data_IF_018314959648
#
_entry.id   IF_018314959648
#
_cell.length_a   1.000
_cell.length_b   1.000
_cell.length_c   1.000
_cell.angle_alpha   90.00
_cell.angle_beta   90.00
_cell.angle_gamma   90.00
#
_symmetry.space_group_name_H-M   'P 1'
#
loop_
_entity.id
_entity.type
_entity.pdbx_description
1 polymer ?
#
# COMPACT_ATOMS: atom_id res chain seq x y z
N UNK A 1 2.89 18.09 3.89
CA UNK A 1 2.26 17.99 2.55
C UNK A 1 2.75 19.02 1.88
N UNK A 2 2.51 19.04 0.54
CA UNK A 2 2.88 19.96 -0.70
C UNK A 2 1.91 20.78 -1.47
N UNK A 3 2.28 21.69 -2.43
CA UNK A 3 1.00 21.49 -3.52
C UNK A 3 2.10 21.10 -4.48
N UNK A 4 1.47 20.04 -5.77
CA UNK A 4 1.76 19.40 -6.91
C UNK A 4 1.45 20.42 -7.69
N UNK A 5 2.01 20.39 -8.85
CA UNK A 5 2.28 21.60 -10.02
C UNK A 5 0.97 21.14 -10.94
N UNK A 6 0.18 19.90 -10.44
CA UNK A 6 -1.15 19.66 -11.07
C UNK A 6 -2.28 20.44 -9.82
N UNK A 7 -2.16 21.17 -8.74
CA UNK A 7 -3.09 21.75 -7.93
C UNK A 7 -3.73 20.79 -6.76
N UNK A 8 -3.49 19.45 -7.42
CA UNK A 8 -3.91 18.47 -6.23
C UNK A 8 -2.59 18.91 -4.59
N UNK A 9 -2.60 18.32 -3.45
CA UNK A 9 -1.94 17.93 -2.17
C UNK A 9 -1.10 17.08 -2.64
N UNK A 10 0.20 16.75 -2.49
CA UNK A 10 0.99 15.98 -2.78
C UNK A 10 1.49 15.57 -1.28
N UNK A 11 1.53 14.39 -0.59
CA UNK A 11 2.23 13.82 0.59
C UNK A 11 4.12 13.75 0.07
N UNK A 12 4.95 14.46 1.07
CA UNK A 12 6.06 14.28 0.41
C UNK A 12 6.45 13.48 1.89
N UNK A 13 7.23 12.72 1.81
CA UNK A 13 7.69 11.82 2.76
C UNK A 13 8.54 12.23 2.90
N UNK A 14 9.64 13.16 2.51
CA UNK A 14 10.73 13.37 3.02
C UNK A 14 10.50 14.96 3.69
N UNK A 15 9.58 15.66 3.35
CA UNK A 15 9.31 16.94 4.57
C UNK A 15 8.15 16.11 5.83
N UNK A 16 7.64 15.27 5.72
CA UNK A 16 7.15 14.87 6.87
C UNK A 16 8.35 14.37 7.67
N UNK A 17 9.14 13.48 6.89
CA UNK A 17 10.61 12.37 8.05
C UNK A 17 11.25 13.80 8.42
N UNK A 18 11.98 14.81 7.60
CA UNK A 18 12.52 16.04 8.27
C UNK A 18 11.93 17.17 9.38
N UNK A 19 10.53 17.22 9.05
CA UNK A 19 9.75 18.02 10.06
C UNK A 19 9.75 17.40 11.36
N UNK A 20 9.21 15.92 11.10
CA UNK A 20 8.61 15.08 12.71
C UNK A 20 9.74 14.58 13.27
N UNK A 21 11.33 14.25 12.67
CA UNK A 21 12.20 13.90 13.37
C UNK A 21 13.69 14.10 12.51
N UNK A 22 14.18 15.26 13.81
CA UNK A 22 14.97 16.50 13.68
C UNK A 22 16.79 15.15 13.50
N UNK A 23 16.49 14.16 14.62
CA UNK A 23 17.72 13.16 14.40
C UNK A 23 17.75 12.48 12.88
N UNK A 24 17.14 12.65 12.12
CA UNK A 24 17.06 11.45 10.80
C UNK A 24 17.66 12.40 9.73
N UNK A 25 18.40 14.02 9.96
CA UNK A 25 18.35 14.41 9.00
C UNK A 25 20.06 14.21 8.40
N UNK A 26 20.50 13.43 9.29
CA UNK A 26 22.20 13.29 8.71
C UNK A 26 22.31 12.10 8.25
N UNK A 27 22.07 11.03 7.93
CA UNK A 27 21.84 9.75 6.45
C UNK A 27 20.98 10.08 5.13
N UNK A 28 21.49 9.56 4.19
CA UNK A 28 21.04 9.95 2.86
C UNK A 28 19.24 8.99 3.25
N UNK A 29 18.62 10.22 2.72
CA UNK A 29 17.37 9.69 3.60
C UNK A 29 16.78 8.96 1.37
N UNK A 30 16.99 9.48 0.73
CA UNK A 30 16.33 8.50 -0.60
C UNK A 30 16.63 7.05 -0.57
N UNK A 31 17.61 6.51 0.16
CA UNK A 31 18.00 5.28 -0.21
C UNK A 31 17.47 3.92 1.02
N UNK A 32 17.22 4.59 1.92
CA UNK A 32 17.00 4.00 3.33
C UNK A 32 15.39 4.15 3.60
N UNK A 33 14.84 4.95 3.08
CA UNK A 33 12.77 5.21 3.55
C UNK A 33 12.49 4.58 3.16
N UNK A 34 12.17 4.31 1.63
CA UNK A 34 11.44 3.77 0.84
C UNK A 34 11.60 2.32 0.75
N UNK A 35 10.66 1.31 0.61
CA UNK A 35 10.21 -0.40 0.04
C UNK A 35 11.52 -0.04 -1.24
N UNK A 36 12.13 -0.99 -1.89
CA UNK A 36 12.83 -0.88 -3.36
C UNK A 36 10.79 -1.92 -3.89
N UNK A 37 10.87 -1.66 -5.22
CA UNK A 37 9.44 -2.48 -5.76
C UNK A 37 9.66 -3.92 -5.42
N UNK A 38 11.17 -4.56 -5.67
CA UNK A 38 11.08 -5.80 -5.03
C UNK A 38 10.33 -6.12 -4.08
N UNK A 39 10.35 -5.30 -2.92
CA UNK A 39 10.27 -5.52 -1.24
C UNK A 39 9.10 -5.06 -1.32
N UNK A 40 8.13 -4.31 -2.16
CA UNK A 40 7.04 -4.16 -2.05
C UNK A 40 6.31 -5.54 -2.71
N UNK A 41 6.52 -6.54 -3.22
CA UNK A 41 5.88 -7.47 -4.21
C UNK A 41 6.85 -8.05 -3.18
N UNK A 42 7.24 -8.37 -2.05
CA UNK A 42 7.26 -9.76 -1.53
C UNK A 42 6.88 -9.52 -0.35
N UNK A 43 6.66 -8.22 0.46
CA UNK A 43 5.33 -7.92 1.06
C UNK A 43 3.89 -8.07 0.83
N UNK A 44 3.84 -7.94 -0.27
CA UNK A 44 2.45 -7.97 -0.65
C UNK A 44 1.89 -9.10 -0.77
N UNK A 45 3.26 -9.85 -1.35
CA UNK A 45 2.54 -11.46 -1.40
C UNK A 45 2.05 -12.27 -0.51
N UNK A 46 3.39 -12.34 1.02
CA UNK A 46 3.31 -12.52 2.06
C UNK A 46 1.97 -12.35 2.46
N UNK A 47 1.81 -11.12 2.54
CA UNK A 47 0.06 -10.44 3.27
C UNK A 47 -0.99 -11.37 2.39
N UNK A 48 -0.71 -10.96 1.54
CA UNK A 48 -2.14 -11.71 0.26
C UNK A 48 -2.01 -13.20 0.87
N UNK A 49 -1.10 -13.59 0.45
CA UNK A 49 -1.07 -15.58 0.95
C UNK A 49 -1.12 -16.02 2.23
N UNK A 50 -0.38 -15.13 3.48
CA UNK A 50 -0.94 -15.23 4.42
C UNK A 50 -2.24 -14.88 5.11
N UNK A 51 -2.50 -14.48 4.37
CA UNK A 51 -3.88 -13.96 5.36
C UNK A 51 -5.41 -15.19 4.84
N UNK A 52 -4.88 -15.58 3.58
CA UNK A 52 -5.97 -17.12 3.43
C UNK A 52 -5.50 -17.96 4.23
N UNK A 53 -4.32 -18.00 4.12
CA UNK A 53 -4.00 -19.19 5.52
C UNK A 53 -4.27 -19.16 6.77
N UNK A 54 -4.42 -17.93 7.66
CA UNK A 54 -4.64 -17.54 8.85
C UNK A 54 -6.11 -17.04 9.38
N UNK A 55 -6.56 -16.93 7.95
CA UNK A 55 -8.10 -16.60 7.86
C UNK A 55 -8.34 -15.00 8.67
N UNK A 56 -7.22 -13.92 8.11
CA UNK A 56 -7.91 -12.60 8.51
C UNK A 56 -7.50 -11.78 7.32
N UNK A 57 -7.95 -10.84 7.51
CA UNK A 57 -8.00 -9.51 6.43
C UNK A 57 -6.07 -9.38 6.05
N UNK A 58 -6.45 -9.34 4.22
CA UNK A 58 -5.28 -8.91 4.31
C UNK A 58 -4.25 -7.92 4.25
N UNK A 59 -5.28 -6.89 4.37
CA UNK A 59 -5.25 -5.74 4.86
C UNK A 59 -4.45 -5.39 6.22
N UNK A 60 -3.98 -6.42 7.16
CA UNK A 60 -3.71 -5.99 8.53
C UNK A 60 -2.00 -6.58 8.58
N UNK A 61 -1.27 -5.50 8.95
CA UNK A 61 0.30 -6.14 9.28
C UNK A 61 0.45 -7.18 9.87
N UNK A 62 1.28 -8.19 9.55
CA UNK A 62 1.69 -9.31 10.93
C UNK A 62 3.15 -8.89 11.18
N UNK A 63 3.20 -9.87 12.06
CA UNK A 63 4.70 -10.15 13.08
C UNK A 63 5.72 -10.29 11.87
N UNK A 64 5.05 -11.08 10.98
CA UNK A 64 6.55 -11.40 9.72
C UNK A 64 6.78 -10.06 9.49
N UNK A 65 6.13 -9.19 8.92
CA UNK A 65 5.68 -8.00 7.82
C UNK A 65 7.18 -7.02 8.03
N UNK A 66 7.99 -6.82 8.52
CA UNK A 66 8.90 -6.41 8.82
C UNK A 66 10.23 -7.15 8.20
N UNK A 67 10.08 -8.49 8.37
CA UNK A 67 10.95 -9.43 8.04
C UNK A 67 11.21 -8.98 6.16
N UNK A 68 9.51 -9.48 5.52
CA UNK A 68 9.42 -9.69 4.40
C UNK A 68 9.67 -8.34 3.65
N UNK A 69 9.33 -7.42 4.28
CA UNK A 69 9.71 -5.98 3.98
C UNK A 69 11.67 -5.40 3.75
N UNK A 70 11.92 -6.46 3.80
CA UNK A 70 13.79 -6.57 4.06
C UNK A 70 14.02 -5.45 5.21
N UNK A 71 13.52 -5.34 6.21
CA UNK A 71 13.89 -3.81 7.30
C UNK A 71 14.77 -4.94 8.17
N UNK A 72 14.43 -6.13 8.46
CA UNK A 72 15.10 -6.83 9.19
C UNK A 72 15.40 -8.30 8.92
N UNK A 73 16.72 -8.92 8.79
CA UNK A 73 16.49 -10.24 8.67
C UNK A 73 16.34 -11.11 10.00
N UNK A 74 15.69 -10.90 11.16
CA UNK A 74 15.68 -11.31 12.40
C UNK A 74 13.70 -11.53 12.71
N UNK A 75 13.14 -12.78 12.29
CA UNK A 75 11.95 -13.00 12.90
C UNK A 75 11.62 -12.76 14.12
N UNK A 76 12.75 -12.51 15.36
CA UNK A 76 12.72 -11.92 16.47
C UNK A 76 11.81 -10.77 16.77
N UNK A 77 13.37 -9.72 15.90
CA UNK A 77 12.71 -8.10 15.61
C UNK A 77 11.99 -7.78 14.77
N UNK A 78 11.81 -8.65 13.87
CA UNK A 78 9.76 -8.22 13.21
C UNK A 78 8.98 -8.30 14.05
N UNK A 79 8.71 -9.25 14.95
CA UNK A 79 7.99 -9.36 15.94
C UNK A 79 7.92 -8.39 16.79
N UNK A 80 9.28 -7.68 17.50
CA UNK A 80 9.01 -7.20 17.93
C UNK A 80 8.89 -5.56 17.77
N UNK A 81 8.98 -5.20 16.45
CA UNK A 81 9.07 -4.49 15.71
C UNK A 81 6.99 -4.19 15.72
N UNK A 82 6.66 -5.16 14.86
CA UNK A 82 5.52 -5.38 15.13
C UNK A 82 4.76 -5.33 16.12
N UNK A 83 5.01 -5.88 17.69
CA UNK A 83 4.17 -5.64 18.82
C UNK A 83 4.22 -4.17 19.33
N UNK A 84 5.77 -3.17 19.30
CA UNK A 84 5.39 -1.84 19.58
C UNK A 84 4.62 -1.25 18.18
N UNK A 85 4.52 -1.21 17.22
CA UNK A 85 3.43 -0.95 16.54
C UNK A 85 1.98 -0.96 16.82
N UNK A 86 1.49 -2.19 17.53
CA UNK A 86 0.31 -2.37 17.92
C UNK A 86 0.61 -1.85 19.20
N UNK A 87 1.20 -1.72 19.73
CA UNK A 87 1.08 -1.26 21.46
C UNK A 87 0.57 0.14 21.17
N UNK A 88 1.25 0.96 20.12
CA UNK A 88 1.15 2.15 19.86
C UNK A 88 -0.02 2.84 19.30
N UNK A 89 -0.96 1.61 18.88
CA UNK A 89 -1.98 1.84 17.61
C UNK A 89 -2.56 1.89 16.08
N UNK A 90 -0.50 1.92 15.85
CA UNK A 90 -0.47 1.83 14.44
C UNK A 90 -1.45 0.94 13.88
N UNK A 91 -1.00 -0.06 14.54
CA UNK A 91 -1.09 -1.36 13.70
C UNK A 91 -2.80 -1.60 14.70
N UNK A 92 -4.00 -1.47 14.35
CA UNK A 92 -4.97 -1.55 15.27
C UNK A 92 -5.91 -2.55 13.99
N UNK A 93 -6.37 -3.50 14.65
CA UNK A 93 -7.33 -4.37 14.19
C UNK A 93 -9.24 -4.12 14.08
N UNK A 94 -9.15 -3.04 14.76
CA UNK A 94 -10.70 -2.13 14.90
C UNK A 94 -10.02 -1.11 13.87
N UNK A 95 -9.47 -0.64 13.22
CA UNK A 95 -9.48 0.39 12.31
C UNK A 95 -9.61 -0.01 11.26
N UNK A 96 -10.30 0.81 10.46
CA UNK A 96 -11.12 0.50 8.87
C UNK A 96 -10.05 -0.24 8.06
N UNK A 97 -8.59 0.23 7.95
CA UNK A 97 -7.34 -0.29 7.01
C UNK A 97 -6.80 -1.31 7.58
N UNK A 98 -6.80 -1.02 9.44
CA UNK A 98 -5.74 -2.50 10.13
C UNK A 98 -4.76 -1.46 10.19
N UNK A 99 -4.60 -0.56 9.73
CA UNK A 99 -3.23 0.40 10.40
C UNK A 99 -3.74 2.04 10.26
N UNK A 100 -2.94 2.77 11.10
CA UNK A 100 -3.33 4.36 11.15
C UNK A 100 -1.67 4.77 11.57
N UNK A 101 -1.41 5.63 10.54
CA UNK A 101 -0.32 6.10 10.08
C UNK A 101 -0.63 7.59 10.65
N UNK A 102 -1.82 8.25 11.18
CA UNK A 102 -1.90 9.75 11.80
C UNK A 102 -1.12 9.31 13.16
N UNK A 103 -0.95 7.80 13.93
CA UNK A 103 -0.23 7.95 15.22
C UNK A 103 0.95 7.69 15.53
N UNK A 104 1.74 8.10 14.18
CA UNK A 104 3.06 8.25 13.57
C UNK A 104 3.46 9.34 14.91
N UNK A 105 4.31 9.53 15.90
CA UNK A 105 4.40 10.71 16.07
C UNK A 105 5.98 10.94 16.25
N UNK A 106 6.67 12.11 16.67
CA UNK A 106 8.07 12.45 17.30
C UNK A 106 8.55 11.06 18.08
N UNK A 107 8.23 10.97 18.83
CA UNK A 107 8.48 9.30 19.91
C UNK A 107 8.58 8.26 18.97
N UNK A 108 8.14 8.04 17.90
CA UNK A 108 8.57 6.68 17.23
C UNK A 108 10.02 6.43 17.30
N UNK A 109 10.47 7.25 17.13
CA UNK A 109 12.12 6.76 16.95
C UNK A 109 12.78 6.69 18.14
N UNK A 110 12.20 6.48 19.50
CA UNK A 110 12.79 6.22 20.72
C UNK A 110 11.85 4.87 20.78
N UNK A 111 10.49 4.66 20.54
CA UNK A 111 9.68 3.47 20.24
C UNK A 111 10.48 2.32 19.61
N UNK A 112 10.40 2.57 18.83
CA UNK A 112 11.93 1.76 17.96
C UNK A 112 13.28 1.67 17.87
N UNK A 113 13.65 2.37 19.18
CA UNK A 113 15.36 2.40 19.27
C UNK A 113 16.04 1.22 19.31
N UNK A 114 15.89 -0.03 19.05
CA UNK A 114 16.14 -1.55 19.23
C UNK A 114 16.82 -1.68 17.72
N UNK A 115 16.26 -0.76 16.72
CA UNK A 115 16.95 -1.08 15.58
C UNK A 115 17.20 0.10 14.84
N UNK A 116 18.35 0.21 14.07
CA UNK A 116 19.00 1.26 13.23
C UNK A 116 18.39 2.43 13.02
N UNK A 117 18.35 3.82 13.09
CA UNK A 117 17.92 4.88 12.34
C UNK A 117 17.33 4.72 10.86
N UNK A 118 18.22 3.87 9.94
CA UNK A 118 17.56 3.33 8.65
C UNK A 118 16.48 2.57 8.34
N UNK A 119 16.44 1.62 9.57
CA UNK A 119 15.62 0.66 9.49
C UNK A 119 14.28 1.14 10.09
N UNK A 120 14.61 2.12 11.42
CA UNK A 120 13.42 3.30 11.14
C UNK A 120 12.57 3.50 10.33
N UNK A 121 13.42 4.62 9.40
CA UNK A 121 12.61 4.84 8.14
C UNK A 121 12.12 3.97 7.35
N UNK A 122 12.65 2.67 7.16
CA UNK A 122 12.09 2.04 6.27
C UNK A 122 11.03 1.29 6.98
N UNK A 123 10.65 1.36 8.35
CA UNK A 123 9.48 0.60 8.98
C UNK A 123 8.30 1.88 8.80
N UNK A 124 9.02 3.03 9.21
CA UNK A 124 7.55 3.92 8.14
C UNK A 124 7.58 4.09 6.58
N UNK A 125 8.29 3.73 6.13
CA UNK A 125 7.91 4.04 4.27
C UNK A 125 6.81 2.11 4.25
N UNK A 126 7.24 1.47 4.89
CA UNK A 126 6.81 0.06 5.06
C UNK A 126 5.11 0.62 5.43
N UNK A 127 4.93 1.19 6.51
CA UNK A 127 3.61 1.71 6.58
C UNK A 127 2.87 2.89 5.97
N UNK A 128 3.49 3.57 5.40
CA UNK A 128 2.67 4.24 4.17
C UNK A 128 2.38 3.76 3.12
N UNK A 129 3.36 2.90 2.55
CA UNK A 129 3.42 1.73 1.15
C UNK A 129 1.74 1.16 1.57
N UNK A 130 1.49 -0.01 2.98
CA UNK A 130 0.75 -1.03 3.39
C UNK A 130 -0.84 0.36 3.44
N UNK A 131 -0.73 1.99 4.29
CA UNK A 131 -1.73 1.85 4.32
C UNK A 131 -2.16 2.52 2.43
N UNK A 132 -1.77 2.72 2.04
CA UNK A 132 -1.95 2.94 0.23
C UNK A 132 -2.51 1.61 -0.13
N UNK A 133 -1.54 1.10 0.22
CA UNK A 133 -2.25 -0.78 -0.12
C UNK A 133 -3.84 -1.12 0.45
N UNK A 134 -3.97 -0.86 1.39
CA UNK A 134 -5.15 -1.03 2.09
C UNK A 134 -6.07 0.01 1.42
N UNK A 135 -5.62 1.26 1.60
CA UNK A 135 -6.91 2.05 0.48
C UNK A 135 -7.36 1.75 -0.95
N UNK A 136 -6.28 1.18 -1.74
CA UNK A 136 -6.08 0.53 -2.84
C UNK A 136 -7.50 -0.48 -2.70
N UNK A 137 -7.14 -1.40 -2.04
CA UNK A 137 -7.92 -2.85 -1.57
C UNK A 137 -9.24 -2.42 -1.28
N UNK A 138 -9.35 -1.38 -0.17
CA UNK A 138 -10.92 -1.25 0.07
C UNK A 138 -12.00 -0.40 -0.96
N UNK A 139 -10.83 0.50 -1.71
CA UNK A 139 -11.76 0.48 -2.92
C UNK A 139 -12.20 0.06 -4.47
N UNK A 140 -11.05 -1.07 -4.18
CA UNK A 140 -11.62 -2.32 -4.99
C UNK A 140 -12.54 -3.15 -4.95
N UNK A 141 -12.75 -3.00 -3.32
CA UNK A 141 -13.90 -4.13 -2.86
C UNK A 141 -15.28 -3.21 -2.40
N UNK A 142 -15.24 -2.31 -2.49
CA UNK A 142 -16.31 -1.21 -3.04
C UNK A 142 -17.05 -1.22 -4.39
N UNK A 143 -16.00 -0.92 -5.53
CA UNK A 143 -16.09 -1.44 -6.53
C UNK A 143 -16.88 -2.46 -7.17
N UNK A 144 -16.42 -3.92 -6.55
CA UNK A 144 -16.91 -5.02 -6.49
C UNK A 144 -17.79 -5.22 -6.15
N UNK A 145 -18.46 -4.63 -4.85
CA UNK A 145 -19.71 -4.98 -4.36
C UNK A 145 -20.75 -3.96 -4.87
N UNK A 146 -20.48 -2.49 -5.42
CA UNK A 146 -21.45 -1.76 -6.44
C UNK A 146 -21.37 -2.62 -7.55
N UNK A 147 -20.76 -3.08 -8.32
CA UNK A 147 -21.29 -4.17 -9.81
C UNK A 147 -22.13 -5.38 -9.15
N UNK A 148 -21.49 -5.87 -8.09
CA UNK A 148 -22.55 -7.06 -8.22
C UNK A 148 -24.03 -6.74 -7.41
N UNK A 149 -23.70 -5.53 -7.22
CA UNK A 149 -25.16 -4.91 -6.25
C UNK A 149 -26.17 -4.70 -7.94
N UNK A 150 -25.61 -3.86 -8.45
CA UNK A 150 -26.08 -3.95 -9.87
C UNK A 150 -26.69 -4.97 -11.14
N UNK A 151 -25.58 -6.02 -10.44
CA UNK A 151 -26.11 -7.00 -11.37
C UNK A 151 -27.51 -7.88 -10.76
N UNK A 152 -27.52 -7.78 -9.44
CA UNK A 152 -28.68 -8.34 -8.87
C UNK A 152 -29.67 -7.57 -8.96
N UNK A 153 -30.34 -6.60 -9.84
CA UNK A 153 -31.58 -5.68 -10.03
C UNK A 153 -32.12 -6.20 -11.02
N UNK A 154 -33.03 -6.54 -10.42
CA UNK A 154 -34.53 -6.77 -11.57
C UNK A 154 -34.69 -6.08 -12.57
N UNK A 155 -34.60 -6.36 -13.67
CA UNK A 155 -35.20 -5.59 -15.22
C UNK A 155 -33.70 -5.07 -15.88
N UNK A 156 -32.19 -5.36 -15.34
CA UNK A 156 -31.20 -5.33 -16.29
C UNK A 156 -30.93 -6.27 -17.10
N UNK A 157 -30.92 -5.70 -18.63
CA UNK A 157 -30.85 -6.33 -19.41
C UNK A 157 -29.59 -7.74 -19.54
N UNK A 158 -29.58 -8.78 -20.42
CA UNK A 158 -28.59 -9.64 -20.95
C UNK A 158 -27.12 -9.21 -21.13
N UNK A 159 -27.42 -7.92 -21.76
CA UNK A 159 -26.24 -7.14 -22.47
C UNK A 159 -25.55 -6.85 -21.41
N UNK A 160 -26.13 -5.56 -20.59
CA UNK A 160 -25.65 -5.06 -19.73
C UNK A 160 -25.34 -5.88 -18.32
N UNK A 161 -25.86 -7.18 -17.90
CA UNK A 161 -24.90 -8.04 -17.37
C UNK A 161 -24.11 -8.68 -17.72
N UNK A 162 -23.85 -8.74 -18.80
CA UNK A 162 -22.35 -9.44 -19.90
C UNK A 162 -21.22 -8.08 -19.53
N UNK A 163 -21.49 -7.05 -19.75
CA UNK A 163 -20.64 -6.05 -19.50
C UNK A 163 -20.69 -5.73 -18.00
N UNK A 164 -21.23 -6.29 -16.94
CA UNK A 164 -20.25 -6.39 -15.59
C UNK A 164 -19.96 -6.89 -15.05
N UNK A 165 -20.42 -8.45 -15.74
CA UNK A 165 -19.19 -9.50 -16.10
C UNK A 165 -18.25 -8.99 -15.99
N UNK A 166 -18.05 -9.04 -17.14
CA UNK A 166 -16.80 -8.11 -17.35
C UNK A 166 -15.88 -7.60 -16.74
N UNK A 167 -16.62 -6.34 -16.30
CA UNK A 167 -15.78 -5.57 -15.73
C UNK A 167 -15.52 -6.55 -14.02
N UNK A 168 -16.36 -6.54 -13.53
CA UNK A 168 -16.21 -7.48 -12.18
C UNK A 168 -14.71 -8.80 -12.43
N UNK A 169 -14.93 -9.49 -13.58
CA UNK A 169 -13.52 -9.76 -13.71
C UNK A 169 -12.17 -9.11 -13.45
N UNK A 170 -12.67 -7.74 -14.06
CA UNK A 170 -11.34 -6.84 -14.40
C UNK A 170 -10.91 -6.40 -13.04
N UNK A 171 -11.73 -5.85 -12.43
CA UNK A 171 -12.11 -5.42 -10.89
C UNK A 171 -10.91 -6.98 -9.90
N UNK A 172 -11.35 -8.35 -9.65
CA UNK A 172 -10.45 -9.20 -9.52
C UNK A 172 -9.00 -9.53 -10.30
N UNK A 173 -8.83 -9.00 -11.61
CA UNK A 173 -7.50 -9.31 -11.71
C UNK A 173 -7.06 -8.02 -11.17
N UNK A 174 -7.23 -6.57 -10.79
CA UNK A 174 -6.64 -5.63 -10.20
C UNK A 174 -6.32 -5.74 -8.89
N UNK A 175 -7.37 -6.84 -8.31
CA UNK A 175 -6.94 -6.93 -7.06
C UNK A 175 -5.50 -8.06 -6.72
N UNK A 176 -5.84 -9.09 -7.36
CA UNK A 176 -4.69 -9.93 -7.68
C UNK A 176 -3.15 -10.06 -8.27
N UNK A 177 -3.22 -8.09 -9.16
CA UNK A 177 -1.80 -8.00 -9.52
C UNK A 177 -0.77 -7.30 -7.96
N UNK A 178 0.44 -8.06 -8.25
CA UNK A 178 1.69 -7.35 -7.68
C UNK A 178 1.80 -5.60 -7.84
N UNK A 179 2.35 -5.03 -7.04
CA UNK A 179 2.60 -3.88 -6.99
C UNK A 179 3.55 -3.60 -8.59
N UNK A 180 4.38 -4.61 -8.80
CA UNK A 180 5.33 -4.27 -9.80
C UNK A 180 4.32 -4.52 -11.35
N UNK A 181 3.62 -4.86 -11.43
CA UNK A 181 2.57 -5.54 -12.70
C UNK A 181 1.33 -4.61 -12.62
N UNK A 182 1.27 -3.68 -11.91
CA UNK A 182 0.34 -2.21 -11.82
C UNK A 182 1.00 -1.19 -13.55
N UNK A 183 -0.12 -1.00 -13.78
CA UNK A 183 0.03 0.22 -14.83
C UNK A 183 0.40 1.16 -14.08
N UNK A 184 1.48 2.31 -14.83
CA UNK A 184 2.29 3.34 -13.73
C UNK A 184 1.44 4.27 -14.35
N UNK A 185 1.20 5.32 -13.57
CA UNK A 185 0.84 6.66 -14.52
C UNK A 185 1.54 7.06 -15.93
N UNK A 186 2.38 6.68 -16.25
CA UNK A 186 3.27 7.12 -17.17
C UNK A 186 2.37 6.50 -18.47
N UNK A 187 2.07 4.44 -18.35
CA UNK A 187 1.77 4.12 -19.08
C UNK A 187 0.09 4.44 -19.78
N UNK A 188 -0.41 4.98 -18.95
CA UNK A 188 -1.70 5.60 -19.03
C UNK A 188 -2.03 6.47 -20.33
N UNK A 189 -0.55 7.23 -20.77
CA UNK A 189 -0.18 8.05 -21.50
C UNK A 189 -0.08 7.92 -23.04
N UNK A 190 0.45 6.78 -23.06
CA UNK A 190 1.18 6.42 -24.15
C UNK A 190 0.09 5.17 -24.90
N UNK A 191 -1.49 5.33 -24.69
CA UNK A 191 -2.15 4.31 -25.06
C UNK A 191 -3.11 4.96 -26.31
N UNK A 192 -2.82 6.58 -26.45
CA UNK A 192 -3.80 7.68 -27.05
C UNK A 192 -2.81 8.20 -28.40
N UNK A 193 -1.81 7.36 -28.59
CA UNK A 193 -1.31 8.15 -29.92
C UNK A 193 -0.37 7.43 -31.00
N UNK A 194 -1.55 6.15 -31.25
CA UNK A 194 -1.37 5.67 -32.78
C UNK A 194 -1.67 6.21 -33.48
N UNK A 195 -1.73 7.45 -34.16
CA UNK A 195 -2.50 7.91 -35.21
C UNK A 195 -2.33 6.88 -36.87
N UNK A 196 -3.29 7.11 -37.43
CA UNK A 196 -3.89 6.13 -39.07
C UNK A 196 -2.21 5.81 -39.71
N UNK A 197 -2.29 4.95 -40.16
CA UNK A 197 -1.01 4.88 -41.30
C UNK A 197 -1.04 5.56 -42.51
N UNK A 198 -0.44 6.55 -42.29
CA UNK A 198 -0.07 7.23 -43.97
C UNK A 198 0.51 6.11 -44.91
N UNK A 199 -0.89 5.62 -45.57
CA UNK A 199 -0.12 5.30 -47.04
C UNK A 199 0.14 6.14 -47.83
N UNK A 200 1.53 6.01 -48.03
CA UNK A 200 1.95 7.07 -49.39
C UNK A 200 1.62 5.62 -50.86
#
# INVERSE_FOLDING_TARGET
MYRKASGGMGFSFNRFMTNAFPNFANDNPERDADLTMNEKDILWTHQISGAEAAQRSPMTLDTESALNAGITPSGKISARIHKELVKNGIINSNAPLGIDTTRITPKFAHQLAFISVAAQRKVIGMLFFWEEEAIRWRLLEQEQAEIETAMGVEGVSEETKKELRIRLESVKMRKSMSPSQRPTMQDAGHQEASGPPQYS
#
